data_IF_782528848458
#
_entry.id   IF_782528848458
#
_cell.length_a   1.000
_cell.length_b   1.000
_cell.length_c   1.000
_cell.angle_alpha   90.00
_cell.angle_beta   90.00
_cell.angle_gamma   90.00
#
_symmetry.space_group_name_H-M   'P 1'
#
loop_
_entity.id
_entity.type
_entity.pdbx_description
1 polymer ?
#
# COMPACT_ATOMS: atom_id res chain seq x y z
N UNK A 1 13.22 9.74 -16.02
CA UNK A 1 12.73 11.10 -14.83
C UNK A 1 11.50 11.49 -15.69
N UNK A 2 11.23 12.64 -16.89
CA UNK A 2 10.87 13.62 -17.30
C UNK A 2 9.48 12.41 -17.68
N UNK A 3 9.93 11.83 -18.44
CA UNK A 3 8.95 10.80 -19.49
C UNK A 3 7.62 10.15 -18.53
N UNK A 4 8.24 9.18 -17.31
CA UNK A 4 7.45 8.80 -16.06
C UNK A 4 6.62 9.72 -15.63
N UNK A 5 7.09 11.10 -15.20
CA UNK A 5 6.28 11.93 -14.77
C UNK A 5 4.91 12.41 -15.89
N UNK A 6 5.82 12.68 -17.16
CA UNK A 6 4.51 12.91 -18.19
C UNK A 6 3.12 11.90 -17.73
N UNK A 7 4.01 10.78 -18.21
CA UNK A 7 2.62 9.59 -17.62
C UNK A 7 2.03 9.28 -16.61
N UNK A 8 2.54 9.95 -15.50
CA UNK A 8 1.65 9.66 -14.29
C UNK A 8 0.74 11.18 -14.54
N UNK A 9 0.97 12.00 -15.22
CA UNK A 9 0.43 13.33 -15.38
C UNK A 9 -0.75 12.56 -16.27
N UNK A 10 -0.43 12.16 -17.33
CA UNK A 10 -1.17 11.91 -18.42
C UNK A 10 -2.52 10.53 -17.77
N UNK A 11 -1.83 9.92 -16.96
CA UNK A 11 -2.68 8.98 -16.95
C UNK A 11 -3.60 9.97 -15.34
N UNK A 12 -3.66 10.69 -15.08
CA UNK A 12 -4.45 11.13 -13.88
C UNK A 12 -5.43 12.55 -14.77
N UNK A 13 -4.98 12.92 -15.86
CA UNK A 13 -6.14 13.43 -16.92
C UNK A 13 -6.63 12.47 -17.19
N UNK A 14 -6.65 11.75 -17.97
CA UNK A 14 -7.03 10.06 -18.55
C UNK A 14 -8.38 9.69 -17.70
N UNK A 15 -7.66 9.34 -16.25
CA UNK A 15 -8.48 9.19 -14.92
C UNK A 15 -9.80 9.87 -14.68
N UNK A 16 -9.44 11.39 -14.46
CA UNK A 16 -10.43 12.36 -14.59
C UNK A 16 -10.93 12.69 -15.67
N UNK A 17 -10.98 12.24 -16.59
CA UNK A 17 -12.11 12.68 -17.77
C UNK A 17 -13.01 11.63 -18.41
N UNK A 18 -12.52 10.55 -17.52
CA UNK A 18 -13.06 8.89 -17.83
C UNK A 18 -14.34 8.78 -17.54
N UNK A 19 -15.64 8.01 -17.51
CA UNK A 19 -16.50 7.78 -17.51
C UNK A 19 -16.03 6.11 -16.35
N UNK A 20 -16.97 6.12 -15.36
CA UNK A 20 -16.61 4.68 -14.41
C UNK A 20 -17.22 3.71 -15.61
N UNK A 21 -17.92 3.59 -17.23
CA UNK A 21 -18.23 2.87 -17.81
C UNK A 21 -17.33 2.68 -18.97
N UNK A 22 -16.26 3.66 -19.14
CA UNK A 22 -15.20 3.58 -19.39
C UNK A 22 -14.05 2.46 -19.64
N UNK A 23 -13.86 1.77 -18.37
CA UNK A 23 -13.31 0.72 -18.30
C UNK A 23 -13.78 -0.51 -17.18
N UNK A 24 -13.31 -1.37 -17.50
CA UNK A 24 -13.40 -3.07 -16.93
C UNK A 24 -12.75 -3.58 -16.09
N UNK A 25 -12.33 -2.99 -15.15
CA UNK A 25 -11.60 -3.01 -13.83
C UNK A 25 -10.63 -1.89 -13.28
N UNK A 26 -9.94 -2.77 -12.50
CA UNK A 26 -8.38 -2.61 -12.07
C UNK A 26 -7.32 -2.70 -13.48
N UNK A 27 -7.04 -1.01 -13.37
CA UNK A 27 -6.22 -1.09 -14.51
C UNK A 27 -4.79 -1.05 -14.52
N UNK A 28 -3.86 -1.54 -15.32
CA UNK A 28 -2.61 -1.46 -15.48
C UNK A 28 -2.07 0.04 -15.85
N UNK A 29 -0.36 0.08 -15.34
CA UNK A 29 -0.32 2.04 -15.70
C UNK A 29 -0.32 1.86 -17.32
N UNK A 30 0.19 0.85 -17.81
CA UNK A 30 0.00 1.18 -19.27
C UNK A 30 -1.63 1.47 -20.16
N UNK A 31 -2.45 1.27 -19.80
CA UNK A 31 -3.87 1.11 -19.86
C UNK A 31 -4.38 2.40 -19.18
N UNK A 32 -4.24 3.12 -18.47
CA UNK A 32 -4.25 4.45 -18.49
C UNK A 32 -4.72 5.05 -19.79
N UNK A 33 -3.44 4.82 -20.76
CA UNK A 33 -3.10 5.92 -21.84
C UNK A 33 -4.26 5.25 -23.23
N UNK A 34 -5.00 4.45 -22.69
CA UNK A 34 -6.02 3.78 -23.29
C UNK A 34 -7.72 4.00 -22.98
N UNK A 35 -7.46 4.97 -21.91
CA UNK A 35 -8.88 5.40 -21.25
C UNK A 35 -9.31 6.73 -22.33
N UNK A 36 -10.72 6.65 -22.35
CA UNK A 36 -10.89 8.03 -23.33
C UNK A 36 -11.48 9.34 -22.42
N UNK A 37 -11.62 10.30 -23.69
CA UNK A 37 -11.28 11.50 -23.19
C UNK A 37 -12.79 12.24 -22.99
N UNK A 38 -13.78 11.74 -22.73
CA UNK A 38 -15.12 12.29 -22.39
C UNK A 38 -15.61 13.01 -22.20
N UNK A 39 -14.98 14.18 -21.33
CA UNK A 39 -15.11 15.33 -20.43
C UNK A 39 -16.04 14.86 -19.12
N UNK A 40 -16.15 13.71 -18.87
CA UNK A 40 -17.06 13.04 -17.77
C UNK A 40 -16.38 13.53 -16.87
N UNK A 41 -17.35 14.03 -15.70
CA UNK A 41 -17.14 14.42 -14.42
C UNK A 41 -18.28 13.70 -13.46
N UNK A 42 -17.63 12.22 -12.51
CA UNK A 42 -18.15 11.93 -11.20
C UNK A 42 -17.47 12.79 -10.58
N UNK A 43 -18.93 13.16 -9.31
CA UNK A 43 -18.48 13.81 -8.41
C UNK A 43 -17.73 13.46 -7.03
N UNK A 44 -17.69 12.66 -6.47
CA UNK A 44 -16.88 12.10 -5.28
C UNK A 44 -15.68 11.92 -5.21
N UNK A 45 -15.10 11.57 -6.21
CA UNK A 45 -13.83 10.75 -6.47
C UNK A 45 -13.39 11.71 -7.37
N UNK A 46 -13.51 12.85 -8.08
CA UNK A 46 -13.21 13.76 -8.71
C UNK A 46 -12.50 15.12 -7.51
N UNK A 47 -12.78 15.14 -6.99
CA UNK A 47 -12.05 15.91 -5.57
C UNK A 47 -10.59 15.54 -5.53
N UNK A 48 -10.68 14.14 -5.29
CA UNK A 48 -9.34 13.61 -4.92
C UNK A 48 -8.56 13.70 -6.25
N UNK A 49 -8.81 13.56 -7.40
CA UNK A 49 -8.16 13.71 -8.85
C UNK A 49 -7.67 14.74 -8.61
N UNK A 50 -8.07 15.90 -8.70
CA UNK A 50 -8.17 17.39 -8.73
C UNK A 50 -6.72 17.65 -7.27
N UNK A 51 -7.17 17.15 -6.39
CA UNK A 51 -6.03 17.25 -5.03
C UNK A 51 -4.64 16.46 -5.95
N UNK A 52 -4.56 15.20 -6.38
CA UNK A 52 -3.60 14.79 -7.08
C UNK A 52 -2.85 15.53 -8.22
N UNK A 53 -3.61 16.14 -9.01
CA UNK A 53 -3.22 16.71 -10.25
C UNK A 53 -2.49 17.83 -9.28
N UNK A 54 -3.11 18.89 -8.85
CA UNK A 54 -2.48 19.91 -7.72
C UNK A 54 -1.41 19.15 -6.95
N UNK A 55 -0.93 18.09 -6.52
CA UNK A 55 0.43 17.73 -5.91
C UNK A 55 1.04 17.41 -7.48
N UNK A 56 1.32 16.59 -8.42
CA UNK A 56 1.67 16.93 -9.65
C UNK A 56 2.18 17.90 -10.14
N UNK A 57 1.23 19.33 -9.98
CA UNK A 57 1.53 20.63 -10.50
C UNK A 57 2.73 20.49 -9.81
N UNK A 58 2.58 20.49 -8.65
CA UNK A 58 3.71 21.25 -7.36
C UNK A 58 5.10 20.11 -8.00
N UNK A 59 4.93 19.04 -7.85
CA UNK A 59 5.93 18.49 -8.00
C UNK A 59 6.93 18.75 -9.31
N UNK A 60 5.99 19.07 -10.51
CA UNK A 60 6.49 19.61 -12.26
C UNK A 60 7.33 21.39 -11.74
N UNK A 61 6.88 21.90 -10.78
CA UNK A 61 7.08 23.12 -10.86
C UNK A 61 8.91 22.79 -9.69
N UNK A 62 8.44 21.97 -8.34
CA UNK A 62 9.40 22.35 -7.65
C UNK A 62 10.79 21.32 -8.22
N UNK A 63 10.68 20.57 -9.10
CA UNK A 63 11.13 19.24 -9.42
C UNK A 63 12.27 19.77 -10.25
N UNK A 64 11.72 20.41 -11.58
CA UNK A 64 11.95 21.34 -12.85
C UNK A 64 13.07 22.52 -11.87
N UNK A 65 12.42 23.07 -11.16
CA UNK A 65 13.20 24.58 -10.78
C UNK A 65 14.52 24.05 -10.06
N UNK A 66 14.76 22.65 -9.54
CA UNK A 66 15.82 22.28 -8.68
C UNK A 66 16.66 21.68 -9.95
N UNK A 67 16.50 21.26 -10.82
CA UNK A 67 17.12 20.90 -12.47
C UNK A 67 18.06 22.37 -13.01
N UNK A 68 16.57 22.85 -12.72
CA UNK A 68 17.37 24.39 -13.30
C UNK A 68 18.14 25.11 -11.83
N UNK A 69 18.32 25.29 -10.74
CA UNK A 69 19.41 25.47 -9.79
C UNK A 69 20.05 24.70 -10.01
N UNK A 70 20.78 23.22 -9.91
CA UNK A 70 21.85 22.34 -10.16
C UNK A 70 22.50 22.93 -11.00
N UNK A 71 22.04 23.73 -12.42
CA UNK A 71 22.99 24.34 -13.04
C UNK A 71 23.65 25.51 -13.26
N UNK A 72 22.97 26.60 -11.87
CA UNK A 72 22.92 27.55 -11.52
C UNK A 72 24.18 27.37 -10.45
N UNK A 73 24.11 26.67 -9.48
CA UNK A 73 24.91 26.57 -7.77
C UNK A 73 26.42 25.95 -8.24
N UNK A 74 26.32 26.03 -9.90
CA UNK A 74 27.88 25.69 -10.25
C UNK A 74 28.90 27.39 -10.35
N UNK A 75 28.05 28.20 -10.00
CA UNK A 75 28.50 29.48 -9.88
C UNK A 75 28.65 30.54 -8.57
N UNK A 76 28.06 30.53 -7.62
CA UNK A 76 27.89 31.02 -6.10
C UNK A 76 28.29 30.25 -4.93
N UNK A 77 29.06 31.34 -3.99
CA UNK A 77 29.26 31.15 -2.68
C UNK A 77 28.07 31.88 -1.71
N UNK A 78 27.54 31.01 -0.88
CA UNK A 78 26.83 31.22 0.26
C UNK A 78 26.35 30.24 1.50
N UNK A 79 25.65 30.45 2.46
CA UNK A 79 25.66 29.25 3.27
C UNK A 79 23.92 29.23 3.08
N UNK A 80 23.18 28.71 1.93
CA UNK A 80 22.21 27.91 1.41
C UNK A 80 22.65 26.58 2.11
N UNK A 81 21.39 25.80 2.70
CA UNK A 81 20.89 24.68 2.76
C UNK A 81 21.63 23.86 2.16
N UNK A 82 22.39 22.88 1.78
CA UNK A 82 22.64 22.05 0.90
C UNK A 82 21.54 21.73 -0.47
N UNK A 83 22.03 21.66 -1.74
CA UNK A 83 20.92 21.76 -2.65
C UNK A 83 19.78 20.28 -2.17
N UNK A 84 21.02 19.05 -1.75
CA UNK A 84 20.33 17.60 -1.27
C UNK A 84 19.26 17.66 -0.05
N UNK A 85 19.31 19.18 1.15
CA UNK A 85 18.47 18.80 2.19
C UNK A 85 17.19 19.25 1.61
N UNK A 86 17.56 20.48 0.79
CA UNK A 86 16.10 21.22 -0.13
C UNK A 86 15.00 20.41 -0.56
N UNK A 87 15.89 19.74 -1.11
CA UNK A 87 15.68 18.35 -2.27
C UNK A 87 14.67 17.12 -1.43
N UNK A 88 15.32 16.98 -0.65
CA UNK A 88 14.92 16.19 0.66
C UNK A 88 13.31 16.48 0.96
N UNK A 89 13.43 17.89 1.83
CA UNK A 89 12.42 18.60 2.51
C UNK A 89 10.98 18.48 1.57
N UNK A 90 11.55 18.79 0.07
CA UNK A 90 10.37 18.98 -1.11
C UNK A 90 9.45 17.81 -1.36
N UNK A 91 10.45 17.08 -1.59
CA UNK A 91 10.21 15.16 -1.24
C UNK A 91 9.39 14.71 -0.23
N UNK A 92 9.97 15.10 0.57
CA UNK A 92 9.02 14.70 2.17
C UNK A 92 7.96 15.19 1.99
N UNK A 93 7.30 16.49 1.53
CA UNK A 93 6.24 17.24 1.49
C UNK A 93 5.39 16.83 0.72
N UNK A 94 5.91 16.53 -0.34
CA UNK A 94 5.37 16.06 -1.51
C UNK A 94 5.01 14.35 -1.42
N UNK A 95 5.42 13.38 -0.60
CA UNK A 95 5.22 12.05 -0.19
C UNK A 95 4.12 12.25 0.91
N UNK A 96 4.05 13.34 1.75
CA UNK A 96 3.25 13.35 3.03
C UNK A 96 1.82 13.55 2.41
N UNK A 97 1.97 14.49 1.52
CA UNK A 97 0.29 14.90 0.61
C UNK A 97 0.22 13.85 0.35
N UNK A 98 0.84 12.94 -0.48
CA UNK A 98 0.09 11.47 -1.46
C UNK A 98 0.17 10.64 -0.27
N UNK A 99 0.74 10.42 0.78
CA UNK A 99 -0.47 9.58 2.03
C UNK A 99 -1.37 9.94 2.50
N UNK A 100 -1.43 11.53 2.61
CA UNK A 100 -2.69 12.09 3.14
C UNK A 100 -3.86 11.67 2.41
N UNK A 101 -3.76 12.05 0.92
CA UNK A 101 -4.74 11.77 -0.24
C UNK A 101 -5.17 10.43 -0.24
N UNK A 102 -4.28 9.22 -0.06
CA UNK A 102 -4.62 8.06 -0.28
C UNK A 102 -4.85 7.61 1.27
N UNK A 103 -4.97 8.28 2.13
CA UNK A 103 -5.76 7.69 3.62
C UNK A 103 -7.02 8.50 3.37
N UNK A 104 -7.27 9.51 2.71
CA UNK A 104 -8.95 10.36 2.46
C UNK A 104 -9.28 9.43 1.37
N UNK A 105 -9.14 8.38 0.78
CA UNK A 105 -9.77 7.82 -0.51
C UNK A 105 -10.29 6.52 0.64
N UNK A 106 -12.13 6.35 -0.13
CA UNK A 106 -12.40 4.77 0.83
C UNK A 106 -11.60 4.99 2.02
N UNK A 107 -12.12 5.75 3.27
CA UNK A 107 -11.78 5.07 4.42
C UNK A 107 -12.34 4.09 5.22
N UNK A 108 -13.36 3.73 4.95
CA UNK A 108 -14.21 2.80 5.95
C UNK A 108 -14.09 1.22 4.49
N UNK A 109 -13.82 0.28 5.13
CA UNK A 109 -13.34 -0.90 4.81
C UNK A 109 -15.05 -1.21 4.11
N UNK A 110 -14.55 -2.06 2.99
CA UNK A 110 -16.17 -2.27 2.50
C UNK A 110 -15.75 -3.86 1.77
N UNK A 111 -16.43 -4.73 1.11
CA UNK A 111 -16.51 -5.67 0.30
C UNK A 111 -16.81 -5.47 -1.29
N UNK A 112 -17.91 -4.41 -1.51
CA UNK A 112 -17.28 -4.04 -2.45
C UNK A 112 -16.75 -2.67 -2.45
N UNK A 113 -15.76 -3.39 -3.69
CA UNK A 113 -14.96 -1.97 -3.98
C UNK A 113 -15.47 -1.10 -5.34
N UNK A 114 -15.17 0.13 -4.93
CA UNK A 114 -15.36 1.15 -6.61
C UNK A 114 -13.95 1.27 -7.27
N UNK A 115 -14.56 0.32 -8.38
CA UNK A 115 -12.77 0.23 -9.23
C UNK A 115 -12.75 1.76 -9.55
N UNK A 116 -13.00 2.64 -9.51
CA UNK A 116 -12.71 4.18 -9.82
C UNK A 116 -11.65 4.36 -8.73
N UNK A 117 -12.06 4.47 -7.23
CA UNK A 117 -11.63 4.68 -6.24
C UNK A 117 -9.90 3.60 -5.91
N UNK A 118 -10.16 2.66 -6.64
CA UNK A 118 -9.02 2.04 -6.41
C UNK A 118 -8.05 1.59 -7.67
N UNK A 119 -8.30 2.44 -8.44
CA UNK A 119 -7.41 2.88 -9.91
C UNK A 119 -6.64 4.62 -9.33
N UNK A 120 -7.70 5.55 -8.57
CA UNK A 120 -6.86 6.61 -7.78
C UNK A 120 -5.96 5.99 -6.81
N UNK A 121 -6.23 5.19 -5.98
CA UNK A 121 -5.18 4.81 -4.79
C UNK A 121 -3.90 4.32 -6.06
N UNK A 122 -4.21 3.47 -6.76
CA UNK A 122 -2.74 3.20 -7.62
C UNK A 122 -2.11 4.03 -7.75
N UNK A 123 -2.64 5.32 -8.42
CA UNK A 123 -2.00 5.90 -9.19
C UNK A 123 -1.25 7.24 -8.41
N UNK A 124 -1.59 6.92 -6.83
CA UNK A 124 -1.08 7.65 -5.94
C UNK A 124 0.15 7.05 -5.40
N UNK A 125 0.17 5.68 -5.95
CA UNK A 125 1.33 4.54 -4.88
C UNK A 125 2.21 4.43 -6.34
N UNK A 126 2.08 4.49 -7.63
CA UNK A 126 3.03 4.82 -8.76
C UNK A 126 3.46 6.22 -8.55
N UNK A 127 2.86 7.24 -7.98
CA UNK A 127 3.46 8.62 -7.76
C UNK A 127 4.48 9.17 -6.33
N UNK A 128 3.92 8.01 -5.80
CA UNK A 128 5.13 7.37 -4.88
C UNK A 128 5.90 6.63 -5.25
N UNK A 129 5.66 5.94 -5.79
CA UNK A 129 6.91 4.75 -6.16
C UNK A 129 8.10 5.70 -7.38
N UNK A 130 7.53 6.13 -7.76
CA UNK A 130 8.71 7.44 -9.08
C UNK A 130 9.53 7.96 -8.07
N UNK A 131 9.07 8.57 -6.87
CA UNK A 131 10.49 9.11 -6.18
C UNK A 131 11.27 7.79 -5.43
N UNK A 132 11.05 6.46 -5.15
CA UNK A 132 11.81 5.10 -4.88
C UNK A 132 12.55 5.15 -6.47
N UNK A 133 12.20 4.88 -7.19
CA UNK A 133 12.31 4.32 -8.71
C UNK A 133 13.54 5.21 -8.96
N UNK A 134 13.44 6.85 -9.09
CA UNK A 134 14.44 8.12 -9.45
C UNK A 134 15.38 8.28 -8.25
N UNK A 135 15.77 7.84 -7.37
CA UNK A 135 16.28 7.86 -6.20
C UNK A 135 15.80 9.69 -5.60
N UNK A 136 14.90 9.79 -5.73
CA UNK A 136 14.25 11.29 -5.12
C UNK A 136 14.65 11.54 -3.69
N UNK A 137 13.93 10.19 -3.12
CA UNK A 137 14.23 9.89 -1.49
C UNK A 137 14.93 8.64 -1.08
N UNK A 138 15.58 8.36 -0.25
CA UNK A 138 16.21 7.46 0.25
C UNK A 138 15.47 6.52 1.09
N UNK A 139 15.37 5.23 0.74
CA UNK A 139 14.80 4.44 1.57
C UNK A 139 14.53 4.64 3.45
N UNK A 140 15.48 5.10 3.86
CA UNK A 140 15.47 5.55 5.03
C UNK A 140 14.73 6.62 5.50
N UNK A 141 14.15 7.56 4.48
CA UNK A 141 13.47 8.69 4.97
C UNK A 141 12.13 8.53 4.44
N UNK A 142 11.94 7.33 3.44
CA UNK A 142 10.50 6.88 2.62
C UNK A 142 9.94 5.93 3.68
N UNK A 143 10.64 4.94 4.66
CA UNK A 143 10.12 4.29 5.02
C UNK A 143 9.29 4.87 6.44
N UNK A 144 10.20 5.74 6.92
CA UNK A 144 8.69 6.36 8.16
C UNK A 144 7.74 7.07 7.60
N UNK A 145 7.38 7.66 6.44
CA UNK A 145 6.35 8.31 5.67
C UNK A 145 4.96 7.17 5.47
N UNK A 146 5.97 6.03 4.96
CA UNK A 146 5.13 4.85 4.27
C UNK A 146 4.34 3.99 5.53
N UNK A 147 5.11 3.75 7.12
CA UNK A 147 5.00 3.27 7.71
C UNK A 147 3.84 3.50 8.83
N UNK A 148 3.86 4.88 9.03
CA UNK A 148 3.00 5.15 10.05
C UNK A 148 1.48 4.46 10.32
N UNK A 149 1.12 4.52 11.24
CA UNK A 149 -0.32 3.86 11.38
C UNK A 149 -1.38 4.18 10.23
N UNK A 150 -1.37 5.12 9.93
CA UNK A 150 -2.64 5.73 8.54
C UNK A 150 -2.00 5.50 8.01
N UNK A 151 -0.87 5.60 6.99
CA UNK A 151 -0.12 5.50 5.59
C UNK A 151 -0.37 3.39 5.67
N UNK A 152 0.03 3.08 7.18
CA UNK A 152 0.47 1.45 6.52
C UNK A 152 -1.79 0.83 6.45
N UNK A 153 -2.29 1.56 7.04
CA UNK A 153 -3.73 0.77 7.45
C UNK A 153 -4.28 1.47 5.82
N UNK A 154 -3.50 2.17 5.13
CA UNK A 154 -4.10 2.96 3.63
C UNK A 154 -3.66 1.97 2.87
N UNK A 155 -2.47 1.84 2.95
CA UNK A 155 -1.35 0.94 1.66
C UNK A 155 -2.35 -0.67 2.10
N UNK A 156 -2.38 -0.98 3.27
CA UNK A 156 -3.07 -2.53 3.39
C UNK A 156 -4.49 -2.50 2.76
N UNK A 157 -5.47 -1.39 2.80
CA UNK A 157 -6.84 -1.43 2.35
C UNK A 157 -6.11 -1.68 0.85
N UNK A 158 -5.75 -0.75 0.06
CA UNK A 158 -5.06 -1.01 -1.18
C UNK A 158 -4.87 -2.65 -1.42
N UNK A 159 -3.93 -2.80 -0.96
CA UNK A 159 -3.22 -4.38 -1.61
C UNK A 159 -4.53 -5.53 -1.46
N UNK A 160 -4.85 -5.29 -0.51
CA UNK A 160 -5.89 -6.55 -0.07
C UNK A 160 -7.68 -5.98 -1.53
N UNK A 161 -7.60 -4.97 -1.77
CA UNK A 161 -8.90 -4.28 -2.61
C UNK A 161 -8.07 -4.97 -4.05
N UNK A 162 -6.61 -4.40 -4.37
CA UNK A 162 -6.19 -5.04 -5.64
C UNK A 162 -5.96 -6.67 -5.96
N UNK A 163 -6.04 -7.03 -4.96
CA UNK A 163 -5.77 -8.49 -4.82
C UNK A 163 -6.78 -9.60 -5.02
N UNK A 164 -8.27 -8.92 -4.06
CA UNK A 164 -9.63 -9.26 -4.35
C UNK A 164 -9.79 -9.52 -5.57
N UNK A 165 -9.98 -8.03 -6.34
CA UNK A 165 -9.98 -8.08 -8.03
C UNK A 165 -9.33 -8.82 -9.12
N UNK A 166 -8.19 -9.36 -8.64
CA UNK A 166 -7.41 -9.39 -9.57
C UNK A 166 -8.11 -11.46 -9.25
N UNK A 167 -8.41 -11.80 -7.92
CA UNK A 167 -9.25 -13.16 -7.48
C UNK A 167 -10.12 -13.85 -8.56
N UNK A 168 -10.97 -12.69 -8.47
CA UNK A 168 -12.44 -12.46 -8.91
C UNK A 168 -12.55 -13.06 -10.30
N UNK A 169 -11.49 -12.76 -10.99
CA UNK A 169 -11.23 -12.91 -12.40
C UNK A 169 -10.54 -13.89 -12.77
N UNK A 170 -9.73 -14.52 -11.79
CA UNK A 170 -8.68 -15.83 -12.26
C UNK A 170 -9.33 -17.21 -12.49
N UNK A 171 -9.01 -17.81 -13.22
CA UNK A 171 -9.30 -19.44 -13.24
C UNK A 171 -8.58 -20.41 -12.19
N UNK A 172 -7.41 -19.49 -11.71
CA UNK A 172 -6.29 -20.43 -10.80
C UNK A 172 -6.38 -19.25 -9.57
N UNK A 173 -7.37 -19.91 -8.49
CA UNK A 173 -7.59 -19.06 -7.52
C UNK A 173 -6.50 -19.26 -6.41
N UNK A 174 -5.81 -18.09 -6.18
CA UNK A 174 -4.50 -17.80 -5.17
C UNK A 174 -4.97 -17.54 -3.88
N UNK A 175 -4.63 -18.72 -2.53
CA UNK A 175 -5.43 -18.15 -1.21
C UNK A 175 -5.05 -16.83 -0.95
N UNK A 176 -5.54 -16.00 -0.80
CA UNK A 176 -5.67 -14.88 0.43
C UNK A 176 -4.28 -14.64 1.34
N UNK A 177 -3.96 -15.45 1.60
CA UNK A 177 -2.78 -15.82 2.79
C UNK A 177 -2.07 -14.49 2.66
N UNK A 178 -1.87 -13.88 3.84
CA UNK A 178 -1.03 -12.11 4.50
C UNK A 178 0.16 -12.74 3.54
N UNK A 179 1.09 -13.61 3.66
CA UNK A 179 2.00 -13.94 2.90
C UNK A 179 1.94 -14.04 1.12
N UNK A 180 1.28 -13.88 0.50
CA UNK A 180 0.99 -14.35 -0.49
C UNK A 180 -0.02 -12.89 -1.06
N UNK A 181 -0.79 -12.58 -0.40
CA UNK A 181 -0.77 -11.46 -0.53
C UNK A 181 0.20 -9.85 -1.00
N UNK A 182 0.65 -10.38 0.38
CA UNK A 182 2.29 -9.25 0.50
C UNK A 182 2.93 -9.39 -0.96
N UNK A 183 3.52 -10.83 -1.17
CA UNK A 183 4.77 -11.23 -2.28
C UNK A 183 3.90 -10.70 -3.64
N UNK A 184 2.60 -11.44 -3.96
CA UNK A 184 1.87 -10.15 -4.98
C UNK A 184 2.04 -9.46 -5.08
N UNK A 185 2.05 -8.80 -3.95
CA UNK A 185 2.07 -7.33 -4.06
C UNK A 185 2.84 -6.79 -4.08
N UNK A 186 4.09 -7.02 -3.82
CA UNK A 186 5.69 -6.68 -3.78
C UNK A 186 5.82 -6.67 -5.50
N UNK A 187 5.49 -8.48 -5.65
CA UNK A 187 5.37 -8.13 -7.46
C UNK A 187 4.85 -7.33 -8.42
N UNK A 188 3.67 -6.23 -7.86
CA UNK A 188 3.50 -4.89 -8.54
C UNK A 188 4.31 -4.00 -8.62
N UNK A 189 4.30 -3.40 -9.83
CA UNK A 189 4.96 -2.02 -10.16
C UNK A 189 5.65 -1.14 -8.85
N UNK A 190 4.52 -0.99 -7.98
CA UNK A 190 5.12 -0.36 -6.54
C UNK A 190 5.43 -0.76 -5.28
N UNK A 191 4.90 -2.23 -5.38
CA UNK A 191 5.48 -3.47 -4.18
C UNK A 191 7.04 -3.18 -3.95
N UNK A 192 7.77 -3.09 -4.60
CA UNK A 192 9.27 -3.14 -4.48
C UNK A 192 9.76 -2.19 -3.93
N UNK A 193 9.10 -1.19 -3.30
CA UNK A 193 9.97 0.01 -2.87
C UNK A 193 9.94 -0.21 -1.33
N UNK A 194 8.87 -1.35 -0.57
CA UNK A 194 9.01 -1.23 0.72
C UNK A 194 9.78 -2.98 1.30
N UNK A 195 10.28 -3.20 -0.08
CA UNK A 195 11.77 -4.16 0.30
C UNK A 195 12.42 -3.94 0.78
N UNK A 196 13.03 -2.59 0.28
CA UNK A 196 14.21 -1.80 1.23
C UNK A 196 14.01 -1.24 2.49
N UNK A 197 12.85 -1.02 3.11
CA UNK A 197 12.68 -0.92 4.66
C UNK A 197 13.17 -1.53 5.95
N UNK A 198 13.79 -1.02 6.74
CA UNK A 198 14.07 -1.72 7.71
C UNK A 198 13.17 -2.52 8.31
N UNK A 199 14.00 -3.62 9.07
CA UNK A 199 13.44 -4.33 9.47
C UNK A 199 11.61 -3.82 10.82
N UNK A 200 12.21 -3.09 11.32
CA UNK A 200 11.72 -2.47 12.24
C UNK A 200 10.39 -1.94 11.68
N UNK A 201 10.38 -1.11 10.25
CA UNK A 201 9.65 -0.45 9.72
C UNK A 201 8.29 -1.69 9.01
N UNK A 202 9.21 -2.58 8.91
CA UNK A 202 8.45 -3.98 7.70
C UNK A 202 7.43 -4.45 8.59
N UNK A 203 7.74 -4.60 9.89
CA UNK A 203 7.45 -5.17 11.18
C UNK A 203 6.05 -4.30 11.48
N UNK A 204 6.24 -3.09 11.76
CA UNK A 204 5.18 -2.16 11.69
C UNK A 204 4.13 -2.38 10.80
N UNK A 205 4.61 -2.17 9.34
CA UNK A 205 3.45 -2.36 7.98
C UNK A 205 2.44 -3.59 8.16
N UNK A 206 3.58 -4.82 8.67
CA UNK A 206 2.87 -6.21 9.14
C UNK A 206 2.29 -6.13 10.47
N UNK A 207 2.13 -5.33 11.01
CA UNK A 207 0.85 -5.62 12.05
C UNK A 207 -0.14 -4.62 11.96
N UNK A 208 -0.05 -3.71 11.02
CA UNK A 208 -1.38 -3.06 10.65
C UNK A 208 -2.06 -3.52 9.39
N UNK A 209 -1.14 -4.37 8.55
CA UNK A 209 -1.71 -5.68 7.33
C UNK A 209 -2.27 -6.21 7.81
N UNK A 210 -1.78 -7.17 9.13
CA UNK A 210 -2.58 -7.81 9.17
C UNK A 210 -4.23 -7.41 10.53
N UNK A 211 -3.69 -6.78 10.87
CA UNK A 211 -5.22 -5.49 11.36
C UNK A 211 -6.35 -5.54 10.67
N UNK A 212 -5.76 -5.01 9.50
CA UNK A 212 -6.66 -4.73 8.25
C UNK A 212 -7.14 -5.84 7.86
N UNK A 213 -6.45 -6.93 7.65
CA UNK A 213 -6.90 -8.15 6.93
C UNK A 213 -8.03 -8.45 7.43
N UNK A 214 -7.40 -8.82 9.00
CA UNK A 214 -8.61 -9.14 10.04
C UNK A 214 -9.80 -8.27 10.43
N UNK A 215 -9.76 -6.96 9.94
CA UNK A 215 -11.29 -6.11 10.04
C UNK A 215 -11.60 -6.48 8.17
N UNK A 216 -11.34 -6.98 7.69
CA UNK A 216 -11.99 -6.90 6.42
C UNK A 216 -12.86 -8.20 6.21
N UNK A 217 -12.30 -9.27 7.22
CA UNK A 217 -13.06 -10.62 7.31
C UNK A 217 -14.17 -10.26 8.14
N UNK A 218 -14.07 -9.15 8.78
CA UNK A 218 -15.54 -8.63 9.21
C UNK A 218 -16.74 -8.27 8.34
N UNK A 219 -16.15 -7.60 7.85
CA UNK A 219 -17.47 -6.87 6.67
C UNK A 219 -17.42 -8.16 5.33
N UNK A 220 -17.13 -9.32 5.22
CA UNK A 220 -16.70 -10.34 4.34
C UNK A 220 -18.59 -10.65 4.28
N UNK A 221 -19.25 -11.29 3.13
CA UNK A 221 -20.73 -11.30 3.50
C UNK A 221 -20.87 -12.74 4.68
N UNK A 222 -21.69 -12.51 4.96
CA UNK A 222 -21.94 -13.42 6.09
C UNK A 222 -22.26 -14.98 5.58
N UNK A 223 -23.43 -15.05 4.64
CA UNK A 223 -23.72 -16.77 3.66
C UNK A 223 -22.79 -16.71 3.44
N UNK A 224 -21.52 -16.03 3.41
CA UNK A 224 -19.89 -16.41 2.24
C UNK A 224 -18.99 -16.44 3.72
N UNK A 225 -19.54 -16.98 5.14
CA UNK A 225 -18.17 -17.24 5.81
C UNK A 225 -18.59 -18.37 6.81
N UNK A 226 -17.42 -19.17 6.80
CA UNK A 226 -17.22 -20.14 7.24
C UNK A 226 -16.99 -20.37 8.44
N UNK A 227 -18.53 -20.54 8.84
CA UNK A 227 -19.11 -20.86 10.24
C UNK A 227 -18.17 -21.81 11.16
N UNK A 228 -17.28 -22.59 10.92
CA UNK A 228 -16.69 -22.83 11.86
C UNK A 228 -15.19 -22.31 11.70
N UNK A 229 -14.84 -21.08 11.43
CA UNK A 229 -14.26 -20.28 11.40
C UNK A 229 -14.18 -19.05 11.85
N UNK A 230 -15.58 -18.86 11.87
CA UNK A 230 -16.15 -17.40 12.52
C UNK A 230 -14.99 -17.29 13.94
N UNK A 231 -16.19 -18.34 14.93
CA UNK A 231 -15.63 -18.29 16.56
C UNK A 231 -13.65 -18.14 16.45
N UNK A 232 -13.25 -18.88 15.22
CA UNK A 232 -11.97 -18.87 15.97
C UNK A 232 -11.10 -17.38 15.42
N UNK A 233 -12.10 -16.82 14.57
CA UNK A 233 -10.94 -15.47 13.88
C UNK A 233 -11.06 -14.22 14.94
N UNK A 234 -12.86 -14.54 15.54
CA UNK A 234 -12.68 -13.44 16.69
C UNK A 234 -12.19 -13.86 18.14
N UNK A 235 -11.80 -15.27 18.00
CA UNK A 235 -10.71 -15.22 19.37
C UNK A 235 -9.35 -15.05 19.09
N UNK A 236 -8.84 -15.23 17.80
CA UNK A 236 -7.46 -14.73 17.00
C UNK A 236 -7.20 -12.98 16.81
N UNK A 237 -8.27 -12.22 16.52
CA UNK A 237 -8.31 -10.86 16.30
C UNK A 237 -8.22 -10.56 18.04
N UNK A 238 -9.04 -11.10 19.01
CA UNK A 238 -8.85 -10.32 20.33
C UNK A 238 -7.46 -11.24 20.67
N UNK A 239 -7.16 -12.06 20.24
CA UNK A 239 -5.68 -12.18 21.11
C UNK A 239 -4.51 -11.95 20.98
N UNK A 240 -4.37 -11.39 19.44
CA UNK A 240 -3.69 -10.68 18.39
C UNK A 240 -3.55 -9.04 18.97
N UNK A 241 -4.57 -8.00 19.31
CA UNK A 241 -4.85 -7.08 19.29
C UNK A 241 -5.94 -6.85 20.66
N UNK A 242 -6.30 -7.51 21.73
CA UNK A 242 -6.56 -7.41 23.03
C UNK A 242 -5.77 -6.80 23.76
N UNK A 243 -4.15 -7.13 23.64
CA UNK A 243 -2.58 -6.55 24.28
C UNK A 243 -2.53 -5.23 23.60
N UNK A 244 -1.91 -4.46 24.06
CA UNK A 244 -0.96 -3.17 23.93
C UNK A 244 -0.14 -3.75 23.47
N UNK A 245 0.04 -3.37 21.59
CA UNK A 245 0.75 -3.76 21.24
C UNK A 245 2.41 -3.30 21.71
N UNK A 246 3.60 -3.66 20.97
CA UNK A 246 4.18 -2.93 21.61
C UNK A 246 5.27 -2.07 20.47
N UNK A 247 4.96 -1.32 21.28
CA UNK A 247 5.45 0.26 21.42
C UNK A 247 6.99 0.34 21.16
N UNK A 248 7.64 0.78 20.01
CA UNK A 248 8.85 1.12 19.62
C UNK A 248 8.77 2.79 19.20
N UNK A 249 9.75 3.18 19.67
CA UNK A 249 10.16 4.81 19.56
C UNK A 249 11.40 4.84 18.52
N UNK A 250 11.26 5.58 17.26
CA UNK A 250 12.72 5.33 16.89
C UNK A 250 13.44 6.66 17.17
N UNK A 251 14.62 6.43 17.63
CA UNK A 251 15.68 7.40 17.86
C UNK A 251 16.32 8.62 16.93
N UNK A 252 15.96 7.90 15.56
CA UNK A 252 16.56 8.75 14.41
C UNK A 252 15.19 9.71 13.72
N UNK A 253 14.35 9.03 14.10
CA UNK A 253 12.95 9.74 13.23
C UNK A 253 11.84 10.28 14.76
N UNK A 254 12.15 11.29 14.99
CA UNK A 254 11.67 11.94 16.35
C UNK A 254 10.28 12.11 16.24
N UNK A 255 9.53 10.84 17.07
CA UNK A 255 8.34 10.85 17.91
C UNK A 255 7.43 9.35 17.17
N UNK A 256 8.17 8.86 16.09
CA UNK A 256 7.45 7.99 15.22
C UNK A 256 7.22 6.70 16.41
N UNK A 257 6.09 6.21 16.42
CA UNK A 257 6.28 4.83 17.06
C UNK A 257 5.65 4.02 16.06
N UNK A 258 6.37 2.97 16.23
CA UNK A 258 6.07 1.77 15.54
C UNK A 258 5.52 0.52 16.41
N UNK A 259 4.69 -0.38 15.32
CA UNK A 259 3.57 -1.12 16.05
C UNK A 259 3.93 -2.79 15.81
N UNK A 260 4.70 -3.74 16.60
CA UNK A 260 4.73 -5.06 16.74
C UNK A 260 4.13 -6.05 17.18
N UNK A 261 3.87 -6.85 16.15
CA UNK A 261 2.67 -8.03 16.98
C UNK A 261 3.89 -8.71 18.51
N UNK A 262 3.40 -8.77 19.13
CA UNK A 262 3.74 -9.83 20.31
C UNK A 262 4.65 -10.82 20.02
N UNK A 263 5.45 -11.44 19.27
CA UNK A 263 5.68 -12.61 19.22
C UNK A 263 5.88 -13.95 20.54
N UNK A 264 4.66 -13.77 21.14
CA UNK A 264 4.82 -14.71 22.05
C UNK A 264 4.59 -16.23 21.44
N UNK A 265 5.62 -17.17 21.55
CA UNK A 265 5.14 -18.70 21.10
C UNK A 265 4.16 -19.42 21.01
N UNK A 266 3.37 -19.16 21.83
CA UNK A 266 2.18 -19.40 22.80
C UNK A 266 1.28 -18.90 21.58
N UNK A 267 0.96 -17.99 21.07
CA UNK A 267 0.64 -17.08 19.95
C UNK A 267 0.76 -17.77 18.75
N UNK A 268 2.14 -18.00 18.68
CA UNK A 268 2.38 -18.18 17.10
C UNK A 268 1.90 -19.52 16.93
N UNK A 269 2.05 -20.75 18.01
CA UNK A 269 1.75 -22.15 17.95
C UNK A 269 0.10 -21.99 17.57
N UNK A 270 -1.06 -21.48 18.51
CA UNK A 270 -2.38 -21.57 18.22
C UNK A 270 -2.83 -21.20 17.04
N UNK A 271 -1.94 -19.84 16.11
CA UNK A 271 -2.24 -19.32 14.94
C UNK A 271 -1.36 -20.85 13.85
N UNK A 272 -0.29 -21.18 14.36
CA UNK A 272 0.05 -22.51 13.49
C UNK A 272 -1.20 -23.49 13.48
N UNK A 273 -1.92 -23.97 15.10
CA UNK A 273 -2.09 -25.01 14.57
C UNK A 273 -3.98 -24.63 14.13
N UNK A 274 -4.34 -23.08 14.00
CA UNK A 274 -5.68 -22.79 13.91
C UNK A 274 -5.52 -23.08 12.21
N UNK A 275 -4.33 -22.99 12.00
CA UNK A 275 -4.56 -23.09 10.43
C UNK A 275 -3.83 -24.04 9.53
N UNK A 276 -3.06 -24.91 10.94
CA UNK A 276 -2.87 -26.60 9.85
C UNK A 276 -3.83 -27.27 9.47
N UNK A 277 -5.16 -27.03 9.94
CA UNK A 277 -6.21 -27.98 10.02
C UNK A 277 -7.17 -27.43 8.59
N UNK A 278 -7.36 -26.26 8.49
CA UNK A 278 -7.85 -25.18 7.88
C UNK A 278 -8.37 -26.01 6.71
N UNK A 279 -7.61 -26.70 5.73
CA UNK A 279 -8.32 -27.71 4.43
C UNK A 279 -9.07 -29.10 4.74
N UNK A 280 -9.18 -29.20 6.10
CA UNK A 280 -9.86 -30.32 6.72
C UNK A 280 -11.56 -30.17 6.77
N UNK A 281 -11.83 -29.28 6.67
CA UNK A 281 -13.41 -28.16 6.52
C UNK A 281 -13.67 -28.49 5.11
N UNK A 282 -14.44 -29.23 4.36
CA UNK A 282 -14.21 -29.63 3.01
C UNK A 282 -15.53 -29.39 2.66
N UNK A 283 -16.32 -28.41 3.00
CA UNK A 283 -17.02 -27.69 1.68
C UNK A 283 -17.00 -25.95 1.35
N UNK A 284 -15.31 -25.85 2.65
CA UNK A 284 -15.46 -24.71 2.63
C UNK A 284 -14.08 -24.10 2.05
N UNK A 285 -14.27 -24.81 0.53
CA UNK A 285 -13.40 -24.63 -0.34
C UNK A 285 -12.83 -23.07 -0.93
N UNK A 286 -13.67 -22.36 -0.81
CA UNK A 286 -13.73 -20.81 -1.08
C UNK A 286 -13.58 -19.57 0.15
N UNK A 287 -13.60 -20.24 1.35
CA UNK A 287 -14.20 -18.02 2.02
C UNK A 287 -13.10 -18.16 3.05
N UNK A 288 -12.12 -18.75 3.29
CA UNK A 288 -11.04 -18.57 4.02
C UNK A 288 -9.52 -19.65 3.96
N UNK A 289 -9.65 -20.32 3.23
CA UNK A 289 -8.61 -21.47 2.31
C UNK A 289 -7.35 -19.77 2.23
N UNK A 290 -8.16 -19.45 1.63
CA UNK A 290 -7.37 -17.93 1.19
C UNK A 290 -6.95 -16.97 1.81
N UNK A 291 -7.71 -16.58 3.47
CA UNK A 291 -7.06 -15.63 3.90
C UNK A 291 -5.93 -16.07 4.87
N UNK A 292 -5.79 -17.31 5.10
CA UNK A 292 -4.52 -17.82 6.06
C UNK A 292 -4.06 -18.94 5.56
N UNK A 293 -3.43 -19.00 4.88
CA UNK A 293 -1.70 -20.35 4.83
C UNK A 293 -0.89 -19.59 5.58
N UNK A 294 -0.94 -19.96 6.98
CA UNK A 294 0.54 -19.71 7.88
C UNK A 294 1.69 -20.76 6.99
N UNK A 295 2.43 -20.07 6.58
CA UNK A 295 3.93 -20.58 6.24
C UNK A 295 4.08 -21.65 7.13
N UNK A 296 4.01 -22.96 7.26
CA UNK A 296 4.48 -24.05 7.03
C UNK A 296 5.78 -24.12 6.42
N UNK A 297 6.73 -23.05 6.43
CA UNK A 297 8.21 -23.26 6.42
C UNK A 297 8.74 -21.25 6.97
N UNK A 298 9.71 -21.95 8.30
CA UNK A 298 10.66 -21.36 8.57
C UNK A 298 11.08 -19.84 7.83
N UNK A 299 11.81 -19.04 9.05
CA UNK A 299 12.11 -17.91 8.52
C UNK A 299 12.82 -17.18 7.59
N UNK A 300 12.39 -15.72 7.18
CA UNK A 300 13.24 -15.26 5.55
C UNK A 300 14.39 -14.72 6.10
N UNK A 301 15.32 -15.26 6.71
CA UNK A 301 17.04 -15.10 6.79
C UNK A 301 17.57 -16.23 6.99
N UNK A 302 17.52 -16.95 6.14
CA UNK A 302 19.00 -17.65 5.98
C UNK A 302 18.86 -17.39 4.31
N UNK A 303 20.63 -17.32 4.00
CA UNK A 303 20.77 -16.91 2.31
C UNK A 303 21.05 -18.32 1.87
N UNK A 304 20.25 -17.96 0.56
CA UNK A 304 20.73 -19.24 -0.46
C UNK A 304 21.46 -18.54 -1.36
N UNK A 305 23.31 -18.54 -1.32
CA UNK A 305 23.80 -18.76 -1.96
C UNK A 305 24.26 -20.05 -2.51
N UNK A 306 24.25 -20.53 -3.89
CA UNK A 306 24.79 -21.13 -4.95
C UNK A 306 24.33 -20.96 -5.86
#
# INVERSE_FOLDING_TARGET
MQEDFKSLRESCLRLQSSSKSSYNGYLNPDEYSKLSNDQYRHEPIYKYLNELNQIHTLMEQRLLSLNGKRTLDLLLIGEYPKPDEEMGIICRQIIENLTSLLCKIEPRLSFKIDLHSLNVQRLICETIYYFHKHALISPERLGPLLTTRESSQAFSKHIIWSFNHHQINSKNWIPLNGTNLIKSWFQFSCGNMFEDFKSIEKKSFLYHFNKILLEYYQYYPEEEKNLCLKDKLGRLQRRLFNKAPQKYHSSESKGLEYYVIDDDPQTIDELGATFKHISLFIPSHSELMHLFQVGLTAPPFQEVRA
#
